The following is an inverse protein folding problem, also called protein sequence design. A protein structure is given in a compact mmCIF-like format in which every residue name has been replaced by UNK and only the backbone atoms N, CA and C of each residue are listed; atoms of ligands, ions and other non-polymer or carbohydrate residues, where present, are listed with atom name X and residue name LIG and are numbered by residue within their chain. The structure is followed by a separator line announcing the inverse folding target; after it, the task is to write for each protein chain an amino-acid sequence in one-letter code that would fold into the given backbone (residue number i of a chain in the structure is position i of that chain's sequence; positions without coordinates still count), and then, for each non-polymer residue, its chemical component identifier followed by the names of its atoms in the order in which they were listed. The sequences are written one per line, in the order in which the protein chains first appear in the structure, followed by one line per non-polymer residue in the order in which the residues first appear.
data_IF_603599322708
#
_entry.id   IF_603599322708
#
_cell.length_a   1.000
_cell.length_b   1.000
_cell.length_c   1.000
_cell.angle_alpha   90.00
_cell.angle_beta   90.00
_cell.angle_gamma   90.00
#
_symmetry.space_group_name_H-M   'P 1'
#
loop_
_entity.id
_entity.type
_entity.pdbx_description
1 polymer ?
#
# COMPACT_ATOMS: atom_id res chain seq x y z
N UNK A 1 -20.84 -1.80 17.48
CA UNK A 1 -20.43 -3.15 17.04
C UNK A 1 -19.29 -3.72 15.90
N UNK A 2 -18.28 -3.31 16.36
CA UNK A 2 -16.72 -3.28 15.03
C UNK A 2 -17.19 -4.43 14.63
N UNK A 3 -17.40 -4.51 13.56
CA UNK A 3 -17.23 -6.05 12.84
C UNK A 3 -16.10 -6.54 12.60
N UNK A 4 -15.71 -7.68 12.93
CA UNK A 4 -14.07 -8.40 12.72
C UNK A 4 -14.00 -8.62 11.26
N UNK A 5 -13.61 -7.75 10.84
CA UNK A 5 -13.30 -8.58 8.98
C UNK A 5 -12.29 -9.48 9.12
N UNK A 6 -12.54 -10.51 8.23
CA UNK A 6 -11.31 -11.78 7.50
C UNK A 6 -11.21 -11.09 6.30
N UNK A 7 -10.52 -12.12 5.79
CA UNK A 7 -10.14 -12.11 4.10
C UNK A 7 -11.06 -12.90 3.79
N UNK A 8 -11.56 -14.06 3.84
CA UNK A 8 -12.24 -14.51 2.74
C UNK A 8 -11.33 -15.11 1.95
N UNK A 9 -11.68 -14.95 0.88
CA UNK A 9 -11.12 -15.50 -0.66
C UNK A 9 -10.22 -14.68 -1.18
N UNK A 10 -10.19 -13.32 -0.39
CA UNK A 10 -8.56 -12.11 -0.73
C UNK A 10 -7.21 -13.02 -0.40
N UNK A 11 -6.60 -13.06 -1.72
CA UNK A 11 -5.00 -13.53 -0.97
C UNK A 11 -4.00 -12.71 -1.64
N UNK A 12 -4.41 -11.11 -1.92
CA UNK A 12 -3.66 -10.61 -2.77
C UNK A 12 -2.43 -10.22 -2.28
N UNK A 13 -1.68 -10.28 -0.90
CA UNK A 13 -1.03 -10.03 -0.05
C UNK A 13 0.27 -10.96 -0.55
N UNK A 14 -0.45 -11.90 -0.94
CA UNK A 14 0.60 -13.25 -1.15
C UNK A 14 1.07 -12.83 -2.58
N UNK A 15 0.69 -12.05 -3.34
CA UNK A 15 1.06 -11.44 -5.05
C UNK A 15 2.22 -10.06 -4.47
N UNK A 16 1.77 -9.13 -3.88
CA UNK A 16 2.41 -7.95 -4.10
C UNK A 16 3.29 -7.89 -2.94
N UNK A 17 3.34 -8.15 -1.56
CA UNK A 17 4.45 -8.69 -0.67
C UNK A 17 5.67 -9.14 -0.83
N UNK A 18 6.64 -8.97 -0.60
CA UNK A 18 8.11 -10.35 -0.32
C UNK A 18 7.90 -11.04 0.62
N UNK A 19 8.35 -12.56 0.52
CA UNK A 19 8.36 -12.99 1.78
C UNK A 19 9.52 -13.66 1.73
N UNK A 20 10.62 -13.47 2.95
CA UNK A 20 12.25 -13.05 2.72
C UNK A 20 12.50 -14.83 3.11
N UNK A 21 11.26 -15.52 3.96
CA UNK A 21 11.49 -17.39 4.51
C UNK A 21 11.16 -17.72 3.17
N UNK A 22 10.11 -17.52 2.83
CA UNK A 22 10.64 -18.46 1.00
C UNK A 22 10.72 -18.19 0.02
N UNK A 23 11.56 -17.25 -0.08
CA UNK A 23 12.39 -16.57 -1.44
C UNK A 23 11.82 -16.03 -2.50
N UNK A 24 10.14 -15.51 -1.73
CA UNK A 24 9.34 -15.13 -2.61
C UNK A 24 9.69 -13.81 -3.13
N UNK A 25 9.87 -13.58 -4.35
CA UNK A 25 10.13 -11.89 -4.67
C UNK A 25 8.85 -10.92 -4.59
N UNK A 26 8.98 -9.81 -4.47
CA UNK A 26 7.54 -9.08 -4.44
C UNK A 26 6.93 -8.86 -5.87
N UNK A 27 5.19 -8.44 -5.96
CA UNK A 27 4.64 -8.81 -7.19
C UNK A 27 4.90 -10.11 -7.94
N UNK A 28 4.95 -11.11 -6.98
CA UNK A 28 4.95 -12.62 -7.59
C UNK A 28 4.21 -12.98 -6.15
N UNK A 29 2.95 -14.17 -7.45
CA UNK A 29 2.56 -15.36 -6.70
C UNK A 29 3.09 -15.99 -5.77
N UNK A 30 3.24 -16.25 -4.78
CA UNK A 30 3.49 -17.22 -3.42
C UNK A 30 2.99 -18.64 -4.26
N UNK A 31 4.09 -19.60 -4.39
CA UNK A 31 4.31 -21.02 -4.51
C UNK A 31 2.88 -21.69 -4.00
N UNK A 32 2.51 -21.47 -2.82
CA UNK A 32 1.85 -21.90 -1.94
C UNK A 32 0.65 -21.85 -1.70
N UNK A 33 0.11 -20.17 -2.43
CA UNK A 33 -1.43 -19.52 -2.44
C UNK A 33 -1.69 -20.20 -3.16
N UNK A 34 -3.26 -20.38 -3.23
CA UNK A 34 -4.22 -20.98 -3.87
C UNK A 34 -5.03 -19.44 -4.61
N UNK A 35 -4.83 -18.63 -5.74
CA UNK A 35 -5.07 -17.29 -5.71
C UNK A 35 -6.87 -17.45 -5.62
N UNK A 36 -7.68 -17.00 -4.31
CA UNK A 36 -9.12 -16.66 -4.13
C UNK A 36 -9.33 -17.74 -3.43
N UNK A 37 -8.46 -18.51 -3.06
CA UNK A 37 -8.57 -19.67 -2.21
C UNK A 37 -8.06 -20.26 -0.88
N UNK A 38 -6.92 -18.99 -0.49
CA UNK A 38 -6.16 -19.40 0.51
C UNK A 38 -4.81 -19.86 0.31
N UNK A 39 -4.10 -20.22 1.68
CA UNK A 39 -2.50 -20.56 1.55
C UNK A 39 -2.59 -22.39 1.53
N UNK A 40 -2.22 -23.09 1.19
CA UNK A 40 -1.85 -24.30 1.27
C UNK A 40 -1.25 -24.68 2.28
N UNK A 41 -0.39 -23.75 3.20
CA UNK A 41 0.75 -24.18 4.24
C UNK A 41 0.23 -23.40 5.49
N UNK A 42 -1.18 -23.04 5.01
CA UNK A 42 -1.86 -21.73 6.57
C UNK A 42 -1.30 -22.04 7.91
N UNK A 43 -1.26 -23.23 8.30
CA UNK A 43 -0.91 -23.54 9.33
C UNK A 43 0.69 -23.49 9.95
N UNK A 44 1.35 -23.69 8.78
CA UNK A 44 2.82 -23.67 8.95
C UNK A 44 3.32 -22.55 8.36
N UNK A 45 2.58 -21.79 7.90
CA UNK A 45 3.30 -20.31 7.43
C UNK A 45 4.24 -19.37 7.78
N UNK A 46 5.35 -18.60 7.29
CA UNK A 46 6.42 -18.63 7.91
C UNK A 46 5.87 -17.13 8.76
N UNK A 47 6.81 -16.39 10.02
CA UNK A 47 6.18 -15.26 10.54
C UNK A 47 5.81 -14.12 10.37
N UNK A 48 6.31 -14.05 9.14
CA UNK A 48 6.39 -12.42 8.40
C UNK A 48 4.70 -12.86 8.01
N UNK A 49 4.51 -13.59 7.59
CA UNK A 49 2.92 -14.36 6.60
C UNK A 49 2.22 -14.35 7.79
N UNK A 50 2.09 -14.56 9.22
CA UNK A 50 1.86 -14.88 10.65
C UNK A 50 1.11 -13.14 11.11
N UNK A 51 2.33 -12.58 10.86
CA UNK A 51 2.32 -10.83 11.70
C UNK A 51 2.14 -10.06 10.72
N UNK A 52 1.37 -10.59 9.74
CA UNK A 52 0.97 -9.73 8.65
C UNK A 52 -0.26 -8.98 8.56
N UNK A 53 -0.57 -7.91 8.54
CA UNK A 53 -2.26 -7.65 8.22
C UNK A 53 -2.39 -6.46 7.38
N UNK A 54 -2.82 -6.39 6.29
CA UNK A 54 -3.38 -5.32 5.84
C UNK A 54 -4.37 -4.25 6.01
N UNK A 55 -4.04 -2.79 5.97
CA UNK A 55 -4.87 -1.79 6.67
C UNK A 55 -6.53 -2.21 6.81
N UNK A 56 -7.08 -2.29 5.35
CA UNK A 56 -8.34 -3.14 5.38
C UNK A 56 -8.78 -4.16 6.30
N UNK A 57 -8.08 -5.49 6.58
CA UNK A 57 -8.34 -5.96 7.62
C UNK A 57 -8.22 -5.48 9.19
N UNK A 58 -7.06 -4.52 9.46
CA UNK A 58 -6.78 -4.19 10.63
C UNK A 58 -7.53 -2.76 11.08
N UNK A 59 -8.57 -2.34 9.98
CA UNK A 59 -8.66 -1.18 10.65
C UNK A 59 -10.65 -1.20 10.07
N UNK A 60 -11.82 -1.57 10.65
CA UNK A 60 -13.21 -1.82 9.97
C UNK A 60 -13.44 -0.75 9.97
N UNK A 61 -13.15 0.45 9.87
CA UNK A 61 -13.35 2.04 9.85
C UNK A 61 -13.31 2.26 8.21
N UNK A 62 -11.43 1.72 7.60
CA UNK A 62 -11.17 1.48 6.38
C UNK A 62 -12.43 1.35 5.11
N UNK A 63 -12.30 1.81 3.92
CA UNK A 63 -13.23 1.80 3.11
C UNK A 63 -13.61 0.55 2.40
N UNK A 64 -14.55 0.08 2.47
CA UNK A 64 -14.92 -1.54 1.98
C UNK A 64 -14.40 -2.12 0.60
N UNK A 65 -14.76 -1.08 0.15
CA UNK A 65 -14.40 -1.00 -1.60
C UNK A 65 -12.67 -0.87 -1.50
N UNK A 66 -12.01 -0.32 -0.91
CA UNK A 66 -10.86 -0.96 -0.41
C UNK A 66 -10.20 -2.21 -0.34
N UNK A 67 -11.05 -3.33 -0.21
CA UNK A 67 -11.11 -4.64 -0.22
C UNK A 67 -9.93 -4.99 -1.03
N UNK A 68 -8.74 -5.84 -0.86
CA UNK A 68 -7.88 -5.84 -1.67
C UNK A 68 -8.16 -6.51 -3.16
N UNK A 69 -9.15 -7.77 -2.89
CA UNK A 69 -10.12 -8.64 -4.02
C UNK A 69 -10.40 -7.60 -5.11
N UNK A 70 -11.11 -6.51 -4.12
CA UNK A 70 -11.75 -5.36 -5.06
C UNK A 70 -10.87 -4.16 -5.87
N UNK A 71 -10.14 -3.58 -4.78
CA UNK A 71 -9.72 -2.49 -4.84
C UNK A 71 -8.19 -2.97 -6.24
N UNK A 72 -7.55 -4.02 -5.84
CA UNK A 72 -6.41 -4.31 -6.55
C UNK A 72 -4.90 -4.05 -5.43
N UNK A 73 -5.47 -3.08 -4.73
CA UNK A 73 -4.50 -2.35 -3.68
C UNK A 73 -4.22 -3.30 -2.53
N UNK A 74 -3.33 -3.70 -1.92
CA UNK A 74 -2.99 -3.84 -0.72
C UNK A 74 -2.44 -2.55 0.18
N UNK A 75 -3.10 -1.79 0.90
CA UNK A 75 -2.64 -0.60 1.87
C UNK A 75 -1.83 -1.32 3.18
N UNK A 76 -0.62 -0.73 3.11
CA UNK A 76 -0.35 -1.16 4.23
C UNK A 76 0.66 0.17 5.21
N UNK A 77 0.23 0.44 6.49
CA UNK A 77 1.05 1.46 7.27
C UNK A 77 2.68 0.98 7.85
N UNK A 78 3.47 1.78 6.93
CA UNK A 78 4.72 2.20 7.34
C UNK A 78 5.52 3.32 8.48
N UNK A 79 6.56 2.49 8.32
CA UNK A 79 7.33 4.14 9.55
C UNK A 79 6.78 4.49 10.71
N UNK A 80 6.67 3.48 10.95
CA UNK A 80 5.75 4.06 12.43
C UNK A 80 4.10 4.50 12.86
N UNK A 81 3.76 4.73 11.07
CA UNK A 81 2.50 5.31 11.47
C UNK A 81 2.48 6.48 10.34
N UNK A 82 3.95 6.85 10.00
CA UNK A 82 4.06 7.98 9.04
C UNK A 82 3.73 7.60 7.36
N UNK A 83 3.49 6.59 7.31
CA UNK A 83 3.48 6.27 5.61
C UNK A 83 2.32 5.17 5.81
N UNK A 84 2.10 5.55 4.61
CA UNK A 84 0.58 4.78 3.98
C UNK A 84 1.12 4.59 2.74
N UNK A 85 1.51 3.15 2.62
CA UNK A 85 1.89 2.49 0.73
C UNK A 85 0.28 1.81 0.25
N UNK A 86 0.25 1.81 -0.82
CA UNK A 86 -1.39 1.08 -1.64
C UNK A 86 0.03 0.22 -2.37
N UNK A 87 0.48 -0.88 -2.31
CA UNK A 87 1.15 -1.70 -3.28
C UNK A 87 0.18 -2.42 -3.80
N UNK A 88 0.28 -1.40 -5.05
CA UNK A 88 -0.83 -2.15 -6.56
C UNK A 88 -0.56 -3.41 -7.45
N UNK A 89 -1.51 -4.21 -7.66
CA UNK A 89 -1.47 -5.54 -7.88
C UNK A 89 -0.57 -5.34 -9.37
N UNK A 90 0.68 -5.92 -9.54
CA UNK A 90 1.09 -5.50 -10.74
C UNK A 90 0.32 -6.49 -12.31
N UNK A 91 -0.79 -7.34 -12.17
CA UNK A 91 -1.63 -7.15 -13.02
C UNK A 91 -2.82 -6.65 -13.24
N UNK A 92 -3.26 -5.73 -12.87
CA UNK A 92 -3.93 -4.25 -12.82
C UNK A 92 -3.07 -2.71 -12.34
N UNK A 93 -1.84 -2.59 -13.49
CA UNK A 93 -1.23 -1.48 -12.82
C UNK A 93 -2.03 -0.11 -12.87
N UNK A 94 -3.27 0.45 -13.33
CA UNK A 94 -4.03 1.58 -13.02
C UNK A 94 -4.92 1.20 -12.52
N UNK A 95 -5.28 0.08 -11.57
CA UNK A 95 -6.10 0.19 -10.88
C UNK A 95 -6.31 1.23 -9.42
N UNK A 96 -5.09 1.87 -9.14
CA UNK A 96 -5.34 3.25 -7.65
C UNK A 96 -5.91 4.33 -8.73
N UNK A 97 -5.61 4.50 -10.42
CA UNK A 97 -6.34 5.32 -10.66
C UNK A 97 -7.51 5.47 -11.22
N UNK A 98 -8.24 4.24 -11.27
CA UNK A 98 -9.66 4.00 -11.25
C UNK A 98 -10.91 4.98 -10.35
N UNK A 99 -11.31 5.76 -10.91
CA UNK A 99 -12.17 6.73 -10.51
C UNK A 99 -12.84 7.03 -8.94
N UNK A 100 -13.08 5.66 -8.14
CA UNK A 100 -13.80 5.59 -7.04
C UNK A 100 -12.49 5.64 -6.27
N UNK A 101 -11.65 4.27 -6.59
CA UNK A 101 -10.56 4.28 -5.97
C UNK A 101 -9.57 5.61 -5.74
N UNK A 102 -9.00 6.20 -6.92
CA UNK A 102 -8.51 7.34 -7.11
C UNK A 102 -9.29 8.38 -6.06
N UNK A 103 -10.21 8.95 -5.84
CA UNK A 103 -10.48 9.96 -4.88
C UNK A 103 -10.29 9.36 -3.22
N UNK A 104 -10.78 8.33 -3.46
CA UNK A 104 -10.22 7.70 -1.70
C UNK A 104 -9.05 8.02 -1.35
N UNK A 105 -7.85 7.34 -2.40
CA UNK A 105 -6.77 7.70 -2.29
C UNK A 105 -6.27 9.39 -1.97
N UNK A 106 -7.00 10.12 -3.04
CA UNK A 106 -6.62 11.29 -2.51
C UNK A 106 -6.84 11.92 -1.53
N UNK A 107 -8.41 11.75 -0.94
CA UNK A 107 -9.35 12.12 -0.10
C UNK A 107 -7.90 11.32 1.48
N UNK A 108 -7.24 10.45 1.37
CA UNK A 108 -6.31 10.23 2.28
C UNK A 108 -4.94 11.33 2.13
N UNK A 109 -4.33 11.38 0.81
CA UNK A 109 -3.66 12.47 1.11
C UNK A 109 -3.69 13.70 1.39
N UNK A 110 -4.92 14.13 1.67
CA UNK A 110 -5.19 15.20 1.98
C UNK A 110 -5.17 15.14 3.40
N UNK A 111 -5.75 14.43 3.96
CA UNK A 111 -5.56 14.36 5.12
C UNK A 111 -4.27 13.87 5.71
N UNK A 112 -3.31 13.02 5.29
CA UNK A 112 -2.08 12.89 5.66
C UNK A 112 -1.50 13.89 5.36
N UNK A 113 -1.25 14.70 4.75
CA UNK A 113 -0.76 16.10 4.72
C UNK A 113 -0.74 17.22 5.70
N UNK A 114 -1.93 17.16 6.33
CA UNK A 114 -2.47 18.21 7.59
C UNK A 114 -1.79 17.53 8.39
N UNK A 115 -0.98 16.09 8.39
CA UNK A 115 -0.45 15.74 9.73
C UNK A 115 0.98 15.40 9.65
N UNK A 116 1.72 15.39 8.22
CA UNK A 116 2.78 15.29 7.74
C UNK A 116 3.60 14.19 7.07
N UNK A 117 2.35 13.70 6.96
CA UNK A 117 2.10 11.71 6.69
C UNK A 117 2.10 11.75 5.01
N UNK A 118 2.50 10.30 4.61
CA UNK A 118 2.80 9.87 3.04
C UNK A 118 2.10 9.12 3.10
N UNK A 119 1.15 9.23 1.83
CA UNK A 119 1.01 8.62 1.06
C UNK A 119 1.43 8.23 -0.58
N UNK A 120 1.53 6.72 -0.56
CA UNK A 120 2.29 6.48 -1.74
C UNK A 120 1.73 5.43 -2.15
N UNK A 121 1.85 4.88 -3.62
CA UNK A 121 1.47 3.97 -4.07
C UNK A 121 2.82 3.47 -4.72
N UNK A 122 2.90 1.95 -4.63
CA UNK A 122 4.00 1.09 -4.98
C UNK A 122 3.62 -0.15 -6.42
N UNK A 123 4.34 0.04 -7.28
CA UNK A 123 4.47 -0.42 -8.36
C UNK A 123 5.62 -1.40 -9.01
N UNK A 124 5.78 -2.52 -8.56
CA UNK A 124 6.98 -2.99 -9.53
C UNK A 124 8.17 -2.26 -8.92
N UNK A 125 8.33 -1.83 -7.66
CA UNK A 125 9.53 -1.07 -6.80
C UNK A 125 9.34 0.29 -7.31
N UNK A 126 9.21 0.68 -8.51
CA UNK A 126 8.22 2.24 -8.46
C UNK A 126 7.28 2.82 -7.72
N UNK A 127 7.87 3.72 -7.05
CA UNK A 127 7.13 4.55 -6.01
C UNK A 127 6.85 5.74 -6.52
N UNK A 128 4.99 6.54 -6.46
CA UNK A 128 4.62 7.74 -6.96
C UNK A 128 4.02 8.04 -5.48
N UNK A 129 4.68 9.19 -5.27
CA UNK A 129 4.25 10.39 -3.81
C UNK A 129 2.56 10.53 -4.43
N UNK A 130 1.70 10.29 -3.88
CA UNK A 130 -0.15 10.89 -3.73
C UNK A 130 0.08 12.20 -2.90
N UNK A 131 -0.14 13.58 -3.65
CA UNK A 131 -0.31 14.79 -2.75
C UNK A 131 -1.80 15.41 -3.01
N UNK A 132 -1.65 15.93 -2.11
CA UNK A 132 -3.51 16.55 -1.90
C UNK A 132 -3.39 16.92 -3.82
N UNK A 133 -2.60 17.94 -4.23
CA UNK A 133 -2.88 18.85 -5.49
C UNK A 133 -2.70 17.80 -6.84
N UNK A 134 -1.28 17.10 -6.58
CA UNK A 134 -0.71 16.00 -7.58
C UNK A 134 -0.19 14.54 -6.51
N UNK A 135 0.30 13.66 -8.18
CA UNK A 135 0.88 12.50 -8.23
C UNK A 135 2.55 12.77 -9.17
N UNK A 136 3.38 12.48 -7.64
CA UNK A 136 4.84 13.18 -8.16
C UNK A 136 5.36 11.21 -8.41
N UNK A 137 5.77 10.87 -9.79
CA UNK A 137 6.26 10.04 -9.93
C UNK A 137 7.85 9.91 -9.19
N UNK A 138 8.35 8.78 -8.74
CA UNK A 138 9.46 9.10 -7.94
C UNK A 138 10.45 8.01 -8.36
N UNK A 139 10.04 6.97 -9.15
CA UNK A 139 10.70 5.87 -9.63
C UNK A 139 11.16 4.48 -8.26
N UNK A 140 12.42 3.95 -8.73
CA UNK A 140 12.56 2.76 -7.65
C UNK A 140 13.55 3.67 -6.83
N UNK A 141 13.10 3.29 -5.66
CA UNK A 141 14.21 3.59 -4.62
C UNK A 141 15.27 2.34 -4.20
N UNK A 142 16.38 2.74 -4.44
CA UNK A 142 17.56 2.38 -3.67
C UNK A 142 17.57 1.81 -2.54
N UNK A 143 18.23 0.91 -2.45
CA UNK A 143 18.67 -0.07 -0.60
C UNK A 143 19.54 1.43 -0.65
N UNK A 144 18.77 1.88 1.28
CA UNK A 144 19.74 3.15 1.40
C UNK A 144 19.48 4.48 1.51
N UNK A 145 18.53 4.57 0.16
CA UNK A 145 17.79 5.78 -0.25
C UNK A 145 16.40 5.50 0.77
N UNK A 146 15.67 6.57 1.08
CA UNK A 146 14.15 7.01 1.47
C UNK A 146 13.65 8.03 0.94
N UNK A 147 11.95 7.98 1.03
CA UNK A 147 11.57 8.90 0.31
C UNK A 147 11.04 10.16 1.69
N UNK A 148 11.73 11.31 1.36
CA UNK A 148 11.09 12.63 2.20
C UNK A 148 10.39 13.19 1.82
N UNK A 149 9.41 13.80 2.55
CA UNK A 149 8.81 14.93 2.25
C UNK A 149 9.35 16.60 2.77
N UNK A 150 9.32 17.29 1.98
CA UNK A 150 10.32 18.47 2.13
C UNK A 150 9.17 19.53 1.87
N UNK A 151 8.95 20.34 2.85
CA UNK A 151 8.40 21.34 2.76
C UNK A 151 9.44 22.79 1.73
N UNK A 152 8.81 23.42 0.67
CA UNK A 152 9.20 24.11 0.34
C UNK A 152 8.15 25.24 0.17
N UNK A 153 9.14 26.47 -0.19
CA UNK A 153 8.52 28.08 -0.25
C UNK A 153 8.08 28.24 1.10
N UNK A 154 6.96 29.93 1.00
CA UNK A 154 7.16 30.41 2.73
C UNK A 154 5.65 30.67 2.63
N UNK A 155 5.05 30.93 3.74
CA UNK A 155 3.65 31.22 3.68
C UNK A 155 2.53 31.22 3.05
N UNK A 156 2.10 31.25 1.77
CA UNK A 156 0.68 30.73 0.70
C UNK A 156 1.41 30.15 -0.15
N UNK A 157 2.55 29.96 -0.45
CA UNK A 157 3.57 29.22 -1.36
C UNK A 157 4.38 28.20 -0.79
N UNK A 158 3.59 27.43 0.34
CA UNK A 158 4.48 26.37 0.84
C UNK A 158 3.35 25.13 0.30
N UNK A 159 4.04 24.15 -0.25
CA UNK A 159 4.27 23.11 -1.27
C UNK A 159 4.59 21.86 -0.62
N UNK A 160 4.19 20.48 0.04
CA UNK A 160 5.02 19.82 0.15
C UNK A 160 6.16 19.23 -1.14
N UNK A 161 7.36 18.85 -0.96
CA UNK A 161 7.56 17.81 -2.30
C UNK A 161 8.71 16.89 -2.11
N UNK A 162 8.31 15.81 -2.51
CA UNK A 162 8.39 14.41 -2.38
C UNK A 162 9.81 14.09 -2.92
N UNK A 163 11.39 13.87 -2.70
CA UNK A 163 12.27 13.33 -3.19
C UNK A 163 12.93 12.05 -2.76
N UNK A 164 13.49 11.21 -3.25
CA UNK A 164 14.21 10.37 -3.19
C UNK A 164 15.53 11.07 -2.50
N UNK A 165 16.28 10.50 -1.65
CA UNK A 165 17.35 10.64 -0.71
C UNK A 165 18.13 9.70 -0.02
#
# INVERSE_FOLDING_TARGET
MTTTRSCGTCTLCCKTMAVSALNKPRDTWCSHCRPGKGCGIYDTRPPECRSFGCLWLADPNFPDELKPERSKLVFVVEANGNRLVAHCDPGRPTAWKEPRTYRLIKDMAVRAAQSGRQVLVMLRGDYTAILPDRDVPLGAVEPGRSIIYREMGAGLLRRIEPVVE
#
